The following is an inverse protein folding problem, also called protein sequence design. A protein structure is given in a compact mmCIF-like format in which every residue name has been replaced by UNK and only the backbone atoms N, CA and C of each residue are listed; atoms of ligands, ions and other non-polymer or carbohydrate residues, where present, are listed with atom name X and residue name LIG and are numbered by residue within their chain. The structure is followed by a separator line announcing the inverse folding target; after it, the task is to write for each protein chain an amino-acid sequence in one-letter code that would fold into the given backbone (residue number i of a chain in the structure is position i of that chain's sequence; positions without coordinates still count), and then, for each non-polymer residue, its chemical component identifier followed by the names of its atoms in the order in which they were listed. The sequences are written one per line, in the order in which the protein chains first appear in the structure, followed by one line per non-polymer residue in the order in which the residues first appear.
data_IF_517967696480
#
_entry.id   IF_517967696480
#
_cell.length_a   1.000
_cell.length_b   1.000
_cell.length_c   1.000
_cell.angle_alpha   90.00
_cell.angle_beta   90.00
_cell.angle_gamma   90.00
#
_symmetry.space_group_name_H-M   'P 1'
#
loop_
_entity.id
_entity.type
_entity.pdbx_description
1 polymer ?
#
# COMPACT_ATOMS: atom_id res chain seq x y z
N UNK A 1 -2.97 2.16 -0.05
CA UNK A 1 -4.20 1.58 -0.28
C UNK A 1 -3.49 0.71 -1.85
N UNK A 2 -3.90 -0.76 -1.58
CA UNK A 2 -3.40 -1.71 -2.29
C UNK A 2 -4.50 -3.06 -3.02
N UNK A 3 -4.34 -2.80 -4.29
CA UNK A 3 -5.43 -4.24 -4.69
C UNK A 3 -4.44 -5.28 -5.53
N UNK A 4 -5.06 -6.63 -4.96
CA UNK A 4 -4.48 -7.86 -5.14
C UNK A 4 -5.35 -8.71 -5.75
N UNK A 5 -4.93 -9.61 -5.73
CA UNK A 5 -5.76 -11.32 -5.44
C UNK A 5 -4.50 -11.88 -4.41
N UNK A 6 -5.74 -12.85 -3.87
CA UNK A 6 -4.85 -13.25 -2.39
C UNK A 6 -5.46 -15.13 -2.96
N UNK A 7 -5.26 -15.56 -1.87
CA UNK A 7 -6.01 -17.58 -2.29
C UNK A 7 -6.96 -17.73 -2.96
N UNK A 8 -7.00 -18.53 -3.83
CA UNK A 8 -8.40 -19.13 -5.07
C UNK A 8 -8.24 -17.85 -5.45
N UNK A 9 -7.41 -17.09 -5.99
CA UNK A 9 -7.95 -15.60 -6.95
C UNK A 9 -8.92 -15.02 -6.38
N UNK A 10 -9.42 -14.38 -5.20
CA UNK A 10 -10.50 -13.90 -4.54
C UNK A 10 -9.66 -12.07 -4.74
N UNK A 11 -10.51 -10.87 -5.12
CA UNK A 11 -9.44 -9.78 -5.15
C UNK A 11 -9.84 -9.83 -3.64
N UNK A 12 -8.86 -8.33 -3.04
CA UNK A 12 -8.77 -8.36 -2.02
C UNK A 12 -8.17 -6.63 -1.84
N UNK A 13 -8.71 -5.41 -0.68
CA UNK A 13 -7.96 -4.57 -0.57
C UNK A 13 -6.78 -4.76 0.66
N UNK A 14 -5.69 -3.95 0.54
CA UNK A 14 -4.71 -3.86 1.41
C UNK A 14 -4.34 -3.10 2.25
N UNK A 15 -3.89 -2.56 3.44
CA UNK A 15 -3.74 -0.67 3.60
C UNK A 15 -2.65 -1.15 4.33
N UNK A 16 -1.55 -0.25 3.89
CA UNK A 16 0.19 -0.06 4.04
C UNK A 16 -0.13 1.25 5.32
N UNK A 17 -0.94 1.47 5.84
CA UNK A 17 -0.54 2.52 7.37
C UNK A 17 0.06 2.40 8.43
N UNK A 18 0.37 0.90 8.55
CA UNK A 18 1.44 1.10 9.60
C UNK A 18 2.75 0.96 8.95
N UNK A 19 3.27 1.14 7.86
CA UNK A 19 4.51 1.38 7.21
C UNK A 19 5.21 2.63 7.54
N UNK A 20 6.67 2.56 8.56
CA UNK A 20 7.25 3.40 9.39
C UNK A 20 8.64 3.91 8.28
N UNK A 21 9.10 5.24 8.18
CA UNK A 21 10.03 5.38 7.54
C UNK A 21 11.31 4.71 8.60
N UNK A 22 12.08 4.06 7.58
CA UNK A 22 13.60 3.72 8.12
C UNK A 22 14.61 4.29 8.01
N UNK A 23 15.83 4.58 8.87
CA UNK A 23 16.95 5.53 8.70
C UNK A 23 17.30 5.25 7.09
N UNK A 24 17.24 4.24 6.25
CA UNK A 24 17.63 4.48 4.93
C UNK A 24 16.67 4.56 4.10
N UNK A 25 15.52 5.08 3.71
CA UNK A 25 14.74 6.04 3.12
C UNK A 25 13.64 5.15 3.26
N UNK A 26 13.49 3.74 3.51
CA UNK A 26 12.34 2.85 3.35
C UNK A 26 11.14 3.12 3.99
N UNK A 27 9.59 2.81 3.47
CA UNK A 27 9.35 2.46 4.39
C UNK A 27 8.92 0.95 4.34
N UNK A 28 8.72 0.77 6.06
CA UNK A 28 8.52 -0.90 6.03
C UNK A 28 7.53 -1.09 7.56
N UNK A 29 6.80 -1.93 7.34
CA UNK A 29 5.72 -2.46 8.41
C UNK A 29 4.81 -3.30 7.82
N UNK A 30 3.72 -3.52 8.54
CA UNK A 30 2.68 -4.49 8.58
C UNK A 30 2.08 -4.04 7.43
N UNK A 31 0.91 -4.67 6.62
CA UNK A 31 0.01 -4.65 5.99
C UNK A 31 -1.08 -5.02 6.64
N UNK A 32 -2.29 -4.37 6.68
CA UNK A 32 -3.73 -4.28 7.42
C UNK A 32 -4.74 -4.77 6.37
N UNK A 33 -5.73 -5.54 6.73
CA UNK A 33 -7.05 -5.42 6.45
C UNK A 33 -8.05 -6.01 7.54
N UNK A 34 -9.30 -5.20 7.67
CA UNK A 34 -10.37 -5.55 8.39
C UNK A 34 -10.81 -6.98 7.81
N UNK A 35 -11.12 -8.31 8.91
CA UNK A 35 -11.32 -9.34 9.19
C UNK A 35 -12.74 -9.61 8.45
N UNK A 36 -13.49 -8.65 9.08
CA UNK A 36 -14.88 -8.28 8.45
C UNK A 36 -15.88 -6.63 8.71
N UNK A 37 -16.51 -6.50 7.72
CA UNK A 37 -16.75 -4.83 7.85
C UNK A 37 -18.27 -5.17 7.93
N UNK A 38 -18.94 -3.96 8.73
CA UNK A 38 -20.35 -3.67 8.74
C UNK A 38 -20.95 -3.24 7.18
N UNK A 39 -21.91 -3.52 6.35
CA UNK A 39 -22.21 -3.21 5.24
C UNK A 39 -22.84 -1.68 5.50
N UNK A 40 -22.53 -0.95 4.31
CA UNK A 40 -23.03 0.45 4.45
C UNK A 40 -23.71 0.82 4.91
N UNK A 41 -24.95 0.49 4.50
CA UNK A 41 -26.31 1.27 5.06
C UNK A 41 -26.68 0.88 6.51
N UNK A 42 -25.56 -0.05 7.08
CA UNK A 42 -26.36 -0.53 8.56
C UNK A 42 -24.77 0.45 9.48
N UNK A 43 -24.00 1.50 9.30
CA UNK A 43 -22.76 1.80 9.78
C UNK A 43 -23.73 2.83 10.66
N UNK A 44 -23.89 2.30 11.80
CA UNK A 44 -24.60 3.33 13.30
C UNK A 44 -22.83 3.48 14.25
N UNK A 45 -22.13 3.22 13.60
CA UNK A 45 -20.85 3.15 14.92
C UNK A 45 -19.41 2.74 14.05
N UNK A 46 -18.43 2.26 14.37
CA UNK A 46 -17.27 2.06 13.96
C UNK A 46 -17.54 0.99 12.60
N UNK A 47 -16.91 1.49 11.10
CA UNK A 47 -16.81 0.09 9.87
C UNK A 47 -16.46 -1.12 10.18
N UNK A 48 -15.76 -1.60 10.96
CA UNK A 48 -14.82 -2.52 11.53
C UNK A 48 -14.19 -2.26 12.59
N UNK A 49 -13.99 -2.97 13.57
CA UNK A 49 -13.32 -3.62 15.02
C UNK A 49 -11.66 -2.84 14.30
N UNK A 50 -11.69 -2.05 15.63
CA UNK A 50 -9.72 -1.92 15.87
C UNK A 50 -9.54 -2.58 17.16
N UNK A 51 -8.03 -2.57 17.09
CA UNK A 51 -6.77 -2.41 16.03
C UNK A 51 -7.17 -3.25 14.98
N UNK A 52 -7.04 -2.73 13.34
CA UNK A 52 -7.05 -3.62 12.20
C UNK A 52 -5.86 -4.50 12.20
N UNK A 53 -6.34 -5.70 12.22
CA UNK A 53 -4.83 -6.84 11.93
C UNK A 53 -4.23 -6.68 11.04
N UNK A 54 -3.03 -7.11 11.16
CA UNK A 54 -1.52 -7.50 10.40
C UNK A 54 -1.92 -8.59 9.81
N UNK A 55 -1.27 -8.72 8.15
CA UNK A 55 -2.10 -9.66 7.03
C UNK A 55 -0.32 -10.04 6.50
N UNK A 56 0.30 -9.42 6.69
CA UNK A 56 1.71 -9.68 6.33
C UNK A 56 2.81 -8.38 6.22
N UNK A 57 3.38 -8.01 5.55
CA UNK A 57 4.23 -7.19 5.42
C UNK A 57 4.61 -6.87 4.15
N UNK A 58 5.37 -5.13 3.77
CA UNK A 58 5.71 -4.81 3.13
C UNK A 58 6.56 -3.86 3.49
N UNK A 59 7.92 -3.65 2.24
CA UNK A 59 9.13 -2.73 2.56
C UNK A 59 9.10 -1.94 0.89
N UNK A 60 8.99 -0.78 0.97
CA UNK A 60 8.39 0.30 -0.62
C UNK A 60 10.00 1.15 -0.41
N UNK A 61 10.57 0.96 -1.56
CA UNK A 61 12.10 1.37 -1.48
C UNK A 61 11.87 2.61 -2.65
N UNK A 62 12.13 3.95 -2.41
CA UNK A 62 12.27 4.50 -3.39
C UNK A 62 14.13 4.75 -4.03
N UNK A 63 14.44 4.79 -5.53
CA UNK A 63 15.67 4.80 -5.54
C UNK A 63 15.76 6.16 -6.49
N UNK A 64 14.80 7.06 -6.99
CA UNK A 64 14.59 8.36 -6.84
C UNK A 64 13.52 8.79 -6.85
N UNK A 65 12.70 9.99 -7.59
CA UNK A 65 11.47 10.30 -7.59
C UNK A 65 10.94 10.27 -8.36
N UNK A 66 11.17 8.96 -9.72
CA UNK A 66 10.07 7.89 -10.30
C UNK A 66 9.82 7.02 -10.90
N UNK A 67 11.24 6.23 -9.47
CA UNK A 67 11.08 4.64 -9.92
C UNK A 67 11.64 4.09 -8.23
N UNK A 68 10.84 2.78 -8.17
CA UNK A 68 10.98 2.10 -6.83
C UNK A 68 10.49 1.10 -6.80
N UNK A 69 10.66 0.47 -5.70
CA UNK A 69 10.43 -0.92 -5.51
C UNK A 69 9.60 -1.37 -4.58
N UNK A 70 8.01 -1.93 -4.92
CA UNK A 70 7.36 -2.79 -3.55
C UNK A 70 7.66 -4.42 -3.23
N UNK A 71 8.10 -4.17 -2.34
CA UNK A 71 8.14 -5.50 -1.76
C UNK A 71 7.25 -6.13 -0.85
N UNK A 72 6.52 -7.31 -0.96
CA UNK A 72 5.59 -7.69 0.18
C UNK A 72 5.26 -8.93 0.29
N UNK A 73 5.01 -9.61 1.23
CA UNK A 73 4.46 -10.71 2.04
C UNK A 73 2.55 -10.69 2.03
N UNK A 74 2.27 -11.89 1.49
CA UNK A 74 0.68 -11.60 1.74
C UNK A 74 0.27 -12.91 1.81
N UNK A 75 -0.36 -13.91 2.60
CA UNK A 75 -1.00 -14.98 2.43
C UNK A 75 0.06 -15.96 2.24
N UNK A 76 1.42 -15.57 3.01
CA UNK A 76 3.11 -16.79 2.64
C UNK A 76 3.34 -16.03 1.35
N UNK A 77 2.70 -15.84 0.31
CA UNK A 77 3.45 -15.26 -0.52
C UNK A 77 4.23 -14.43 -0.96
N UNK A 78 5.95 -14.33 -1.38
CA UNK A 78 6.54 -13.02 -1.47
C UNK A 78 6.35 -12.49 -2.83
N UNK A 79 6.13 -11.48 -2.97
CA UNK A 79 6.38 -10.64 -4.70
C UNK A 79 7.65 -9.45 -4.37
N UNK A 80 8.29 -9.11 -5.45
CA UNK A 80 8.39 -7.85 -5.57
C UNK A 80 8.34 -7.28 -7.02
N UNK A 81 7.47 -5.95 -6.72
CA UNK A 81 7.30 -5.15 -8.42
C UNK A 81 8.31 -3.96 -8.01
N UNK A 82 8.66 -3.27 -9.31
CA UNK A 82 8.72 -2.19 -9.82
C UNK A 82 7.85 -1.68 -9.85
N UNK A 83 7.98 -0.34 -8.82
CA UNK A 83 7.01 0.60 -9.75
C UNK A 83 7.00 1.68 -10.19
N UNK A 84 6.61 2.64 -10.85
CA UNK A 84 6.70 3.92 -11.32
C UNK A 84 6.00 4.79 -11.16
N UNK A 85 6.71 5.95 -11.34
CA UNK A 85 5.27 7.19 -11.20
C UNK A 85 4.26 7.41 -11.76
N UNK A 86 3.02 7.23 -11.88
CA UNK A 86 1.91 7.43 -12.40
C UNK A 86 2.26 8.93 -12.80
N UNK A 87 2.53 9.09 -14.37
CA UNK A 87 2.21 10.86 -14.56
C UNK A 87 0.42 10.46 -15.27
N UNK A 88 0.02 11.66 -14.91
CA UNK A 88 -1.47 11.92 -15.40
C UNK A 88 -1.63 13.10 -16.19
N UNK A 89 -0.47 13.64 -16.38
CA UNK A 89 -0.17 14.43 -17.57
C UNK A 89 0.75 13.96 -18.53
N UNK A 90 0.54 15.06 -19.72
CA UNK A 90 1.25 14.61 -21.30
C UNK A 90 2.81 14.37 -20.33
N UNK A 91 3.92 13.44 -21.03
CA UNK A 91 5.39 13.19 -20.54
C UNK A 91 6.09 14.61 -20.71
N UNK A 92 5.35 15.43 -21.50
CA UNK A 92 5.88 17.01 -21.42
C UNK A 92 5.88 18.31 -21.08
N UNK A 93 5.16 17.99 -20.19
CA UNK A 93 4.48 18.90 -18.99
C UNK A 93 5.16 19.28 -18.34
N UNK A 94 5.67 20.47 -17.79
CA UNK A 94 6.85 21.14 -16.70
C UNK A 94 6.62 20.08 -15.40
N UNK A 95 7.29 19.21 -14.46
CA UNK A 95 7.46 18.90 -13.20
C UNK A 95 7.21 20.62 -12.90
N UNK A 96 6.24 20.42 -11.96
CA UNK A 96 7.19 21.89 -10.74
C UNK A 96 8.07 21.53 -9.85
N UNK A 97 9.03 22.44 -10.04
CA UNK A 97 10.52 22.48 -9.46
C UNK A 97 9.92 22.76 -7.74
N UNK A 98 9.95 22.57 -6.49
CA UNK A 98 10.12 23.34 -5.57
C UNK A 98 11.33 23.89 -5.93
N UNK A 99 10.83 25.37 -5.83
CA UNK A 99 12.37 25.94 -5.08
C UNK A 99 12.65 25.79 -4.13
N UNK A 100 14.14 26.55 -3.73
CA UNK A 100 14.49 26.44 -2.15
C UNK A 100 13.98 27.64 -1.44
#
# INVERSE_FOLDING_TARGET
LWYTYGDGGRDQWISGSSLVLQADGSYVGELQRPQMGVPLPQIMGPATSFPVPGFGSATLRFTDGENGTFEYTVDGVTQTKAIQRFVVVAADQPKPLCSP
#
